data_IF_429304325870
#
_entry.id   IF_429304325870
#
_cell.length_a   1.000
_cell.length_b   1.000
_cell.length_c   1.000
_cell.angle_alpha   90.00
_cell.angle_beta   90.00
_cell.angle_gamma   90.00
#
_symmetry.space_group_name_H-M   'P 1'
#
loop_
_entity.id
_entity.type
_entity.pdbx_description
1 polymer ?
#
# COMPACT_ATOMS: atom_id res chain seq x y z
N UNK A 1 -12.07 -17.18 5.02
CA UNK A 1 -10.86 -16.51 4.10
C UNK A 1 -10.13 -16.15 4.99
N UNK A 2 -8.65 -16.26 5.19
CA UNK A 2 -7.66 -15.67 5.95
C UNK A 2 -7.52 -13.91 5.21
N UNK A 3 -7.58 -13.21 6.01
CA UNK A 3 -7.42 -12.16 5.51
C UNK A 3 -5.81 -11.92 5.68
N UNK A 4 -5.18 -11.93 4.63
CA UNK A 4 -3.70 -11.88 4.38
C UNK A 4 -3.36 -10.54 5.26
N UNK A 5 -2.60 -10.77 6.19
CA UNK A 5 -2.10 -9.32 6.67
C UNK A 5 -0.85 -8.71 5.71
N UNK A 6 -1.19 -8.18 4.68
CA UNK A 6 -0.47 -7.67 3.89
C UNK A 6 0.25 -6.26 4.39
N UNK A 7 1.39 -6.36 4.53
CA UNK A 7 2.25 -5.46 4.89
C UNK A 7 3.56 -4.87 3.98
N UNK A 8 2.99 -3.45 3.40
CA UNK A 8 4.06 -2.86 2.51
C UNK A 8 4.77 -1.92 3.55
N UNK A 9 6.32 -1.64 2.57
CA UNK A 9 7.39 -1.40 2.65
C UNK A 9 7.91 -0.30 1.99
N UNK A 10 7.73 0.81 2.65
CA UNK A 10 8.06 1.86 1.34
C UNK A 10 9.76 2.25 1.75
N UNK A 11 10.29 2.32 0.44
CA UNK A 11 12.05 2.34 1.08
C UNK A 11 11.90 4.09 -0.14
N UNK A 12 12.17 4.79 0.71
CA UNK A 12 12.89 6.26 0.13
C UNK A 12 14.46 6.55 0.09
N UNK A 13 14.74 6.67 -0.95
CA UNK A 13 15.77 7.45 -0.82
C UNK A 13 15.75 9.19 -1.29
N UNK A 14 16.05 9.69 0.14
CA UNK A 14 15.81 11.05 0.04
C UNK A 14 17.55 11.51 -0.62
N UNK A 15 17.99 12.09 -2.28
CA UNK A 15 18.74 12.39 -3.06
C UNK A 15 19.41 13.92 -1.93
N UNK A 16 18.73 14.63 -1.33
CA UNK A 16 19.27 15.30 -0.18
C UNK A 16 20.00 14.88 1.16
N UNK A 17 19.51 13.60 1.29
CA UNK A 17 20.30 13.07 2.89
C UNK A 17 21.01 11.64 2.53
N UNK A 18 22.12 11.64 3.05
CA UNK A 18 22.48 10.27 2.99
C UNK A 18 21.60 9.24 3.67
N UNK A 19 20.60 9.38 3.50
CA UNK A 19 20.17 8.40 4.40
C UNK A 19 18.76 7.81 3.89
N UNK A 20 18.67 6.45 3.47
CA UNK A 20 17.44 5.69 3.32
C UNK A 20 16.75 5.73 4.42
N UNK A 21 15.35 5.98 4.23
CA UNK A 21 14.43 5.54 5.32
C UNK A 21 13.10 4.77 4.92
N UNK A 22 13.03 3.46 5.69
CA UNK A 22 12.22 2.43 5.05
C UNK A 22 10.80 2.49 6.19
N UNK A 23 9.52 2.51 5.72
CA UNK A 23 8.86 2.73 6.18
C UNK A 23 7.71 1.67 6.33
N UNK A 24 7.17 1.33 7.57
CA UNK A 24 5.91 -0.28 7.20
C UNK A 24 4.61 0.28 7.18
N UNK A 25 4.32 0.31 6.32
CA UNK A 25 2.68 0.62 6.49
C UNK A 25 1.80 -0.90 6.71
N UNK A 26 0.82 -0.58 7.50
CA UNK A 26 -0.09 -1.78 7.59
C UNK A 26 -1.42 -1.50 6.46
N UNK A 27 -1.66 -2.23 5.25
CA UNK A 27 -2.00 -2.29 4.30
C UNK A 27 -3.58 -1.88 4.71
N UNK A 28 -3.93 -2.35 5.91
CA UNK A 28 -5.10 -2.71 5.95
C UNK A 28 -5.61 -1.57 7.03
N UNK A 29 -4.45 -0.39 7.66
CA UNK A 29 -5.52 0.53 8.89
C UNK A 29 -4.44 1.77 8.04
N UNK A 30 -3.54 1.38 7.20
CA UNK A 30 -2.87 2.45 6.72
C UNK A 30 -1.85 3.35 7.64
N UNK A 31 -1.39 2.67 8.85
CA UNK A 31 -0.79 3.13 9.71
C UNK A 31 0.83 3.11 9.50
N UNK A 32 1.77 3.66 9.74
CA UNK A 32 2.83 3.47 9.42
C UNK A 32 3.93 4.05 10.18
N UNK A 33 4.72 3.12 10.08
CA UNK A 33 5.79 3.42 11.34
C UNK A 33 7.40 3.56 10.24
N UNK A 34 8.60 4.49 10.78
CA UNK A 34 9.79 4.23 9.94
C UNK A 34 11.05 3.56 10.43
N UNK A 35 11.75 3.30 9.96
CA UNK A 35 12.85 2.63 10.65
C UNK A 35 14.31 3.31 9.80
N UNK A 36 15.01 3.72 10.10
CA UNK A 36 16.67 3.73 9.40
C UNK A 36 17.27 2.33 9.12
N UNK A 37 17.03 0.95 9.59
CA UNK A 37 17.88 -0.04 8.74
C UNK A 37 16.51 -1.22 8.68
N UNK A 38 16.98 -1.87 7.76
CA UNK A 38 16.39 -3.16 7.62
C UNK A 38 16.18 -4.41 8.37
N UNK A 39 17.04 -4.09 9.27
CA UNK A 39 16.91 -5.00 10.12
C UNK A 39 16.17 -4.57 11.49
N UNK A 40 15.87 -3.71 11.82
CA UNK A 40 14.93 -2.99 12.94
C UNK A 40 13.42 -3.13 12.39
N UNK A 41 13.45 -3.00 11.00
CA UNK A 41 12.27 -3.00 10.37
C UNK A 41 11.87 -4.59 10.55
N UNK A 42 12.69 -5.26 10.27
CA UNK A 42 12.57 -7.27 10.05
C UNK A 42 12.20 -7.40 11.64
N UNK A 43 12.91 -7.07 12.72
CA UNK A 43 12.23 -7.20 14.00
C UNK A 43 10.69 -7.16 14.51
N UNK A 44 10.29 -5.63 14.23
CA UNK A 44 8.97 -5.14 14.03
C UNK A 44 8.27 -6.16 13.60
N UNK A 45 8.44 -6.17 11.81
CA UNK A 45 7.52 -6.82 11.38
C UNK A 45 7.40 -8.33 12.23
N UNK A 46 8.45 -8.82 11.99
CA UNK A 46 8.43 -10.16 13.23
C UNK A 46 7.65 -10.15 14.60
N UNK A 47 7.52 -9.27 15.42
CA UNK A 47 7.11 -9.21 16.66
C UNK A 47 5.60 -8.95 15.85
N UNK A 48 4.99 -7.89 15.24
CA UNK A 48 3.54 -7.60 14.65
C UNK A 48 3.02 -8.57 13.90
N UNK A 49 4.15 -9.87 13.44
CA UNK A 49 3.03 -10.75 12.78
C UNK A 49 3.47 -12.26 12.95
N UNK A 50 2.29 -12.90 13.51
CA UNK A 50 1.89 -14.32 13.78
C UNK A 50 1.50 -15.02 12.76
N UNK A 51 1.75 -14.69 11.38
CA UNK A 51 1.32 -14.94 9.90
C UNK A 51 2.39 -15.24 9.12
N UNK A 52 2.80 -17.09 9.02
CA UNK A 52 4.20 -17.35 8.76
C UNK A 52 3.46 -16.71 7.12
N UNK A 53 2.86 -16.41 6.44
CA UNK A 53 2.28 -16.11 5.04
C UNK A 53 2.38 -14.05 4.61
N UNK A 54 2.79 -13.34 6.04
CA UNK A 54 3.15 -12.24 6.08
C UNK A 54 3.96 -11.79 5.00
N UNK A 55 3.92 -11.43 3.97
CA UNK A 55 4.89 -10.91 3.15
C UNK A 55 5.25 -9.27 2.60
N UNK A 56 6.09 -8.89 2.61
CA UNK A 56 6.55 -7.66 2.44
C UNK A 56 6.92 -7.06 1.40
N UNK A 57 6.05 -6.10 0.77
CA UNK A 57 5.93 -5.43 -0.59
C UNK A 57 7.19 -4.27 -0.63
N UNK A 58 7.90 -4.01 -1.41
CA UNK A 58 8.54 -3.57 -1.51
C UNK A 58 8.49 -2.47 -2.30
N UNK A 59 8.33 -0.88 -2.13
CA UNK A 59 8.12 -0.24 -3.15
C UNK A 59 9.00 1.14 -3.22
N UNK A 60 9.28 1.33 -4.66
CA UNK A 60 10.53 2.33 -5.02
C UNK A 60 9.95 3.40 -5.85
N UNK A 61 10.12 4.62 -5.61
CA UNK A 61 8.66 5.57 -6.19
C UNK A 61 7.44 5.25 -6.76
N UNK A 62 6.82 4.89 -5.63
CA UNK A 62 5.88 4.77 -5.69
C UNK A 62 5.10 3.46 -6.41
N UNK A 63 6.25 2.49 -6.89
CA UNK A 63 5.82 1.53 -7.74
C UNK A 63 6.58 0.25 -6.70
N UNK A 64 5.32 -1.10 -6.89
CA UNK A 64 5.86 -1.64 -6.43
C UNK A 64 7.24 -2.49 -7.13
N UNK A 65 8.17 -3.01 -6.64
CA UNK A 65 9.22 -3.30 -7.54
C UNK A 65 9.39 -5.06 -7.41
N UNK A 66 8.93 -5.48 -6.33
CA UNK A 66 8.86 -7.21 -5.61
C UNK A 66 8.32 -6.94 -4.44
N UNK A 67 8.18 -8.04 -3.63
CA UNK A 67 7.98 -8.82 -2.16
C UNK A 67 8.88 -9.92 -1.41
N UNK A 68 8.89 -9.58 -0.44
CA UNK A 68 9.58 -10.37 0.79
C UNK A 68 8.98 -11.59 1.25
N UNK A 69 8.22 -12.81 1.56
CA UNK A 69 8.58 -13.65 2.78
C UNK A 69 9.05 -13.11 4.05
N UNK A 70 8.87 -13.84 4.76
CA UNK A 70 9.65 -13.57 6.24
C UNK A 70 10.97 -13.57 6.18
N UNK A 71 11.01 -15.54 5.61
CA UNK A 71 11.96 -16.42 5.61
C UNK A 71 13.05 -16.22 4.52
N UNK A 72 12.48 -15.34 3.45
CA UNK A 72 13.23 -14.53 2.22
C UNK A 72 13.88 -12.91 2.88
N UNK A 73 12.98 -12.73 3.45
CA UNK A 73 13.82 -11.31 4.33
C UNK A 73 14.59 -11.40 5.23
N UNK A 74 14.54 -12.47 6.00
CA UNK A 74 15.61 -13.07 6.47
C UNK A 74 17.34 -13.71 6.20
N UNK A 75 16.82 -14.18 4.64
CA UNK A 75 17.82 -14.72 4.13
C UNK A 75 18.60 -13.21 3.34
N UNK A 76 18.05 -12.35 2.91
CA UNK A 76 18.31 -10.71 2.33
C UNK A 76 19.14 -10.35 3.51
N UNK A 77 18.48 -10.45 4.29
CA UNK A 77 19.41 -10.01 5.96
C UNK A 77 20.53 -10.49 6.16
N UNK A 78 20.85 -11.98 6.05
CA UNK A 78 22.04 -12.78 6.00
C UNK A 78 22.85 -12.55 5.29
N UNK A 79 22.57 -12.25 3.68
CA UNK A 79 23.08 -11.96 2.64
C UNK A 79 23.49 -10.63 2.97
N UNK A 80 22.84 -9.57 2.70
CA UNK A 80 23.77 -8.09 3.26
C UNK A 80 24.79 -8.14 4.23
N UNK A 81 24.54 -8.69 5.53
CA UNK A 81 25.47 -9.23 6.33
C UNK A 81 27.03 -9.88 6.37
N UNK A 82 26.65 -10.68 5.72
CA UNK A 82 27.71 -11.48 4.79
C UNK A 82 28.63 -10.58 4.03
N UNK A 83 28.30 -9.88 3.27
CA UNK A 83 29.30 -8.83 2.32
C UNK A 83 29.37 -7.76 3.06
N UNK A 84 29.19 -7.36 4.16
CA UNK A 84 29.22 -6.24 4.72
C UNK A 84 28.85 -4.91 3.95
N UNK A 85 27.81 -5.21 3.69
CA UNK A 85 27.43 -4.06 3.05
C UNK A 85 26.39 -3.05 3.95
N UNK A 86 27.25 -1.61 3.20
CA UNK A 86 26.28 -0.66 4.13
C UNK A 86 24.70 0.19 4.26
N UNK A 87 24.39 0.24 5.29
CA UNK A 87 22.69 0.17 5.28
C UNK A 87 22.26 1.22 4.45
N UNK A 88 22.87 2.45 4.01
CA UNK A 88 22.25 3.21 2.83
C UNK A 88 22.48 2.44 1.55
N UNK A 89 23.60 1.12 1.49
CA UNK A 89 24.01 1.04 0.14
C UNK A 89 23.00 -0.73 0.22
N UNK A 90 22.34 -0.91 0.72
CA UNK A 90 21.53 -1.82 1.51
C UNK A 90 20.36 -2.25 0.41
N UNK A 91 19.63 -1.05 0.15
CA UNK A 91 18.15 -1.63 -0.61
C UNK A 91 18.98 -1.40 -2.23
N UNK A 92 19.42 -0.78 -2.64
CA UNK A 92 20.67 -0.99 -4.09
C UNK A 92 21.33 -2.12 -3.90
N UNK A 93 21.53 -2.82 -3.04
CA UNK A 93 21.99 -3.90 -3.55
C UNK A 93 21.41 -4.91 -3.54
N UNK A 94 20.10 -5.09 -2.95
CA UNK A 94 19.39 -6.25 -3.13
C UNK A 94 18.25 -5.71 -4.27
N UNK A 95 18.01 -4.59 -4.91
CA UNK A 95 17.73 -4.24 -6.07
C UNK A 95 18.25 -5.11 -7.63
N UNK A 96 20.32 -4.47 -7.66
CA UNK A 96 20.78 -5.15 -8.08
C UNK A 96 21.09 -6.18 -8.49
N UNK A 97 20.92 -7.40 -7.10
CA UNK A 97 21.51 -8.50 -7.28
C UNK A 97 20.25 -9.55 -7.21
N UNK A 98 18.82 -8.91 -7.67
CA UNK A 98 17.48 -9.28 -8.28
C UNK A 98 17.30 -10.19 -6.64
N UNK A 99 17.38 -9.99 -5.43
CA UNK A 99 16.48 -10.69 -3.83
C UNK A 99 15.29 -10.63 -4.03
N UNK A 100 14.44 -9.86 -4.64
CA UNK A 100 13.53 -9.62 -4.48
C UNK A 100 12.43 -10.69 -5.15
N UNK A 101 11.25 -11.28 -4.71
CA UNK A 101 10.25 -12.40 -5.47
C UNK A 101 9.81 -11.28 -6.02
N UNK A 102 10.21 -11.13 -7.59
CA UNK A 102 9.06 -9.87 -8.58
C UNK A 102 7.28 -10.79 -9.03
N UNK A 103 7.30 -12.15 -8.81
CA UNK A 103 6.09 -12.98 -9.10
C UNK A 103 5.14 -12.19 -8.85
N UNK A 104 5.29 -11.49 -7.45
CA UNK A 104 4.07 -11.02 -6.69
C UNK A 104 4.27 -8.98 -7.21
N UNK A 105 4.62 -8.98 -8.55
CA UNK A 105 4.54 -7.68 -8.52
C UNK A 105 3.44 -7.14 -9.17
N UNK A 106 2.40 -7.54 -9.80
CA UNK A 106 1.38 -7.85 -10.48
C UNK A 106 0.12 -8.00 -9.76
N UNK A 107 0.20 -8.88 -8.24
CA UNK A 107 -0.67 -9.78 -7.70
C UNK A 107 -1.11 -8.46 -6.14
N UNK A 108 -0.12 -7.59 -6.11
CA UNK A 108 -0.70 -6.52 -5.12
C UNK A 108 -1.75 -5.53 -5.58
N UNK A 109 -3.02 -5.77 -4.50
CA UNK A 109 -3.94 -4.98 -4.70
C UNK A 109 -4.20 -4.30 -3.59
N UNK A 110 -3.94 -3.16 -3.28
CA UNK A 110 -4.43 -2.09 -2.12
C UNK A 110 -5.83 -2.46 -1.45
N UNK A 111 -6.22 -3.46 -0.34
CA UNK A 111 -7.41 -3.34 0.43
C UNK A 111 -7.92 -2.14 0.34
N UNK A 112 -7.75 -1.09 0.47
CA UNK A 112 -8.26 -0.05 0.82
C UNK A 112 -8.45 0.96 -0.92
N UNK A 113 -7.96 0.78 -1.71
CA UNK A 113 -8.38 1.10 -2.84
C UNK A 113 -9.91 0.50 -3.27
N UNK A 114 -9.97 -0.80 -3.09
CA UNK A 114 -11.39 -1.32 -3.04
C UNK A 114 -12.47 0.12 -2.70
N UNK A 115 -12.31 0.24 -1.56
CA UNK A 115 -12.97 0.78 -0.74
C UNK A 115 -13.50 2.11 -1.00
N UNK A 116 -12.12 3.14 -1.12
CA UNK A 116 -11.94 3.95 -2.34
C UNK A 116 -13.57 4.48 -3.32
N UNK A 117 -12.95 3.04 -4.09
CA UNK A 117 -13.64 2.95 -5.68
C UNK A 117 -15.06 2.79 -5.27
N UNK A 118 -15.29 2.17 -4.34
CA UNK A 118 -17.09 1.99 -3.82
C UNK A 118 -17.45 3.26 -3.57
N UNK A 119 -16.58 3.64 -2.74
CA UNK A 119 -17.47 5.35 -2.39
C UNK A 119 -17.20 6.26 -3.44
N UNK A 120 -16.45 6.30 -4.13
CA UNK A 120 -16.81 7.01 -5.55
C UNK A 120 -18.01 6.41 -5.99
N UNK A 121 -18.32 5.72 -6.03
CA UNK A 121 -19.24 4.74 -7.25
C UNK A 121 -20.13 5.12 -6.52
N UNK A 122 -20.70 5.54 -5.17
CA UNK A 122 -21.57 5.38 -4.48
C UNK A 122 -22.19 7.17 -4.89
N UNK A 123 -21.12 8.08 -4.72
CA UNK A 123 -21.20 9.39 -4.90
C UNK A 123 -21.29 9.66 -6.17
N UNK A 124 -20.72 9.19 -6.63
CA UNK A 124 -21.67 9.28 -8.12
C UNK A 124 -22.77 9.30 -9.17
N UNK A 125 -22.98 7.93 -8.27
CA UNK A 125 -24.57 7.44 -8.17
C UNK A 125 -25.82 8.33 -7.96
N UNK A 126 -25.29 9.10 -6.18
CA UNK A 126 -26.32 10.29 -5.58
C UNK A 126 -26.24 11.29 -6.23
N UNK A 127 -25.00 11.61 -6.70
CA UNK A 127 -24.84 12.98 -8.20
C UNK A 127 -25.63 12.71 -9.17
N UNK A 128 -25.94 11.87 -9.85
CA UNK A 128 -26.39 11.35 -10.93
C UNK A 128 -27.95 11.65 -10.64
N UNK A 129 -28.35 11.05 -8.94
CA UNK A 129 -30.06 10.97 -8.70
C UNK A 129 -30.21 12.68 -8.85
N UNK A 130 -29.40 13.24 -8.27
CA UNK A 130 -29.88 14.79 -7.76
C UNK A 130 -30.01 15.72 -8.98
N UNK A 131 -28.70 15.39 -9.90
CA UNK A 131 -29.06 15.98 -11.06
C UNK A 131 -30.08 15.73 -12.25
N UNK A 132 -30.84 14.74 -12.02
CA UNK A 132 -32.20 13.86 -12.11
C UNK A 132 -33.03 14.60 -11.56
N UNK A 133 -33.29 14.73 -10.19
CA UNK A 133 -34.41 14.80 -9.48
C UNK A 133 -34.27 16.73 -9.97
N UNK A 134 -33.26 17.17 -10.41
CA UNK A 134 -33.80 18.89 -10.49
C UNK A 134 -33.71 18.81 -11.59
N UNK A 135 -33.67 18.23 -12.68
CA UNK A 135 -33.73 18.15 -13.69
C UNK A 135 -35.47 18.12 -14.35
N UNK A 136 -36.06 16.81 -13.49
CA UNK A 136 -37.41 16.47 -13.25
C UNK A 136 -37.80 18.30 -12.66
N UNK A 137 -37.25 18.20 -11.49
CA UNK A 137 -38.21 19.83 -11.18
C UNK A 137 -38.26 21.02 -12.07
N UNK A 138 -36.88 20.91 -12.79
CA UNK A 138 -37.34 22.74 -13.69
C UNK A 138 -37.98 22.10 -14.73
N UNK A 139 -37.88 20.83 -15.35
CA UNK A 139 -38.53 20.43 -15.76
C UNK A 139 -40.61 20.11 -16.10
N UNK A 140 -40.97 20.91 -14.75
CA UNK A 140 -42.34 21.05 -14.45
C UNK A 140 -42.89 19.78 -14.14
N UNK A 141 -42.24 18.05 -14.42
CA UNK A 141 -42.90 17.10 -14.47
C UNK A 141 -43.28 16.84 -12.67
N UNK A 142 -42.50 17.30 -11.62
CA UNK A 142 -42.84 17.61 -10.53
C UNK A 142 -43.42 18.96 -10.04
N UNK A 143 -45.02 19.33 -10.59
CA UNK A 143 -45.48 20.57 -10.28
C UNK A 143 -46.11 20.84 -8.99
N UNK A 144 -45.57 20.42 -7.58
CA UNK A 144 -45.78 20.44 -6.56
C UNK A 144 -46.96 21.68 -6.35
N UNK A 145 -46.90 22.43 -7.39
CA UNK A 145 -48.02 23.80 -7.01
C UNK A 145 -49.52 23.84 -7.85
N UNK A 146 -49.73 22.57 -8.44
CA UNK A 146 -50.69 22.41 -9.09
C UNK A 146 -51.76 21.47 -8.30
N UNK A 147 -51.93 21.11 -6.94
CA UNK A 147 -52.76 20.35 -6.13
C UNK A 147 -53.59 20.91 -4.93
N UNK A 148 -53.47 22.68 -5.30
CA UNK A 148 -54.30 23.49 -4.28
C UNK A 148 -55.24 24.14 -5.11
N UNK A 149 -56.22 23.48 -6.02
CA UNK A 149 -57.33 24.39 -6.39
C UNK A 149 -58.74 23.38 -6.14
#
# INVERSE_FOLDING_TARGET
MSSVNLKKFFVYEDKSKDTQIFTLENALTGECISFESLSDLYETLVAQSQDQDARSWIFKNKKTIGSLSKEEFKLVLDALNKVNVPVKDSLTYIIEKDLLNKDHELVFVDPRQKRIYALLSFAIILLIAAIVLAALTIAGIFDFTNTAK
#
